data_IF_877971894664
#
_entry.id   IF_877971894664
#
_cell.length_a   1.000
_cell.length_b   1.000
_cell.length_c   1.000
_cell.angle_alpha   90.00
_cell.angle_beta   90.00
_cell.angle_gamma   90.00
#
_symmetry.space_group_name_H-M   'P 1'
#
loop_
_entity.id
_entity.type
_entity.pdbx_description
1 polymer ?
#
# COMPACT_ATOMS: atom_id res chain seq x y z
N UNK A 1 30.31 -15.49 46.87
CA UNK A 1 28.98 -14.67 47.79
C UNK A 1 28.85 -13.35 47.79
N UNK A 2 27.73 -13.08 46.77
CA UNK A 2 27.50 -11.15 46.89
C UNK A 2 26.38 -11.66 45.78
N UNK A 3 25.22 -12.07 46.26
CA UNK A 3 24.07 -11.16 45.33
C UNK A 3 23.51 -10.05 45.70
N UNK A 4 24.09 -8.92 44.72
CA UNK A 4 23.23 -7.51 44.85
C UNK A 4 21.76 -8.02 44.52
N UNK A 5 21.06 -7.39 45.07
CA UNK A 5 19.48 -6.96 45.12
C UNK A 5 19.15 -6.17 44.26
N UNK A 6 19.46 -6.15 42.66
CA UNK A 6 18.34 -4.89 41.83
C UNK A 6 16.72 -4.46 42.26
N UNK A 7 16.94 -3.41 43.28
CA UNK A 7 15.50 -3.21 43.10
C UNK A 7 14.63 -2.97 41.53
N UNK A 8 13.56 -3.50 41.66
CA UNK A 8 12.38 -3.32 40.28
C UNK A 8 12.27 -1.32 40.95
N UNK A 9 12.22 -0.48 40.62
CA UNK A 9 11.52 0.82 40.71
C UNK A 9 10.20 0.68 40.01
N UNK A 10 9.27 0.31 40.18
CA UNK A 10 7.83 0.24 39.33
C UNK A 10 7.68 1.89 39.23
N UNK A 11 8.19 2.94 38.04
CA UNK A 11 7.87 3.90 37.78
C UNK A 11 6.88 4.21 37.10
N UNK A 12 5.86 4.15 37.69
CA UNK A 12 4.07 4.84 37.48
C UNK A 12 4.24 5.69 36.25
N UNK A 13 4.63 5.54 34.74
CA UNK A 13 4.56 6.56 34.06
C UNK A 13 2.72 7.29 34.03
N UNK A 14 2.65 8.17 34.81
CA UNK A 14 1.36 8.68 34.15
C UNK A 14 1.48 9.53 33.11
N UNK A 15 0.83 9.20 32.35
CA UNK A 15 0.27 9.60 30.90
C UNK A 15 -0.34 10.59 31.34
N UNK A 16 0.21 11.69 31.01
CA UNK A 16 -0.52 13.12 30.99
C UNK A 16 -1.43 13.03 29.60
N UNK A 17 -2.92 12.59 29.83
CA UNK A 17 -3.49 12.84 28.77
C UNK A 17 -4.03 14.12 28.50
N UNK A 18 -4.00 15.03 27.55
CA UNK A 18 -4.94 15.90 27.53
C UNK A 18 -6.50 15.55 27.53
N UNK A 19 -6.84 14.97 29.09
CA UNK A 19 -8.35 15.48 29.68
C UNK A 19 -8.51 16.50 29.02
N UNK A 20 -9.68 16.67 27.85
CA UNK A 20 -10.91 17.66 27.52
C UNK A 20 -10.88 18.21 29.10
N UNK A 21 -10.96 19.37 29.41
CA UNK A 21 -11.63 19.93 29.93
C UNK A 21 -13.05 20.04 30.27
N UNK A 22 -13.61 19.05 30.07
CA UNK A 22 -15.29 19.19 29.64
C UNK A 22 -15.85 19.91 30.66
N UNK A 23 -16.06 20.67 30.64
CA UNK A 23 -17.20 21.24 32.05
C UNK A 23 -18.54 21.28 31.28
N UNK A 24 -18.85 19.74 31.95
CA UNK A 24 -20.25 18.96 31.81
C UNK A 24 -20.06 17.50 31.89
N UNK A 25 -20.50 16.90 32.92
CA UNK A 25 -20.58 16.16 33.39
C UNK A 25 -21.30 14.73 31.92
N UNK A 26 -20.26 14.88 30.72
CA UNK A 26 -20.83 13.62 29.57
C UNK A 26 -20.85 12.09 30.08
N UNK A 27 -21.74 11.53 29.70
CA UNK A 27 -21.89 10.13 29.88
C UNK A 27 -20.95 9.33 28.91
N UNK A 28 -20.10 8.70 29.75
CA UNK A 28 -19.01 7.94 28.69
C UNK A 28 -19.85 6.22 28.77
N UNK A 29 -19.54 5.68 27.02
CA UNK A 29 -19.81 4.77 27.19
C UNK A 29 -17.95 4.00 26.88
N UNK A 30 -17.81 2.93 27.00
CA UNK A 30 -16.26 2.35 27.16
C UNK A 30 -16.93 0.62 26.47
N UNK A 31 -16.10 0.50 25.11
CA UNK A 31 -15.81 -0.40 24.35
C UNK A 31 -14.35 -1.10 25.09
N UNK A 32 -13.99 -2.60 24.94
CA UNK A 32 -12.95 -3.07 24.56
C UNK A 32 -13.34 -4.67 23.64
N UNK A 33 -12.45 -4.94 22.98
CA UNK A 33 -12.71 -5.99 21.87
C UNK A 33 -13.50 -6.94 22.91
N UNK A 34 -13.64 -7.37 24.18
CA UNK A 34 -14.54 -8.65 24.56
C UNK A 34 -15.49 -7.93 24.38
N UNK A 35 -16.31 -6.69 24.85
CA UNK A 35 -17.40 -6.37 25.04
C UNK A 35 -17.80 -6.02 23.95
N UNK A 36 -17.38 -5.97 22.87
CA UNK A 36 -17.77 -6.11 21.30
C UNK A 36 -17.72 -7.12 20.43
N UNK A 37 -17.53 -8.77 21.44
CA UNK A 37 -16.97 -9.72 21.18
C UNK A 37 -16.29 -9.80 19.77
N UNK A 38 -14.86 -9.02 20.08
CA UNK A 38 -13.89 -9.34 18.57
C UNK A 38 -14.38 -8.92 17.34
N UNK A 39 -15.65 -8.48 17.03
CA UNK A 39 -15.84 -7.29 15.76
C UNK A 39 -14.77 -6.20 15.45
N UNK A 40 -14.53 -6.62 14.54
CA UNK A 40 -13.30 -5.19 13.69
C UNK A 40 -14.48 -3.74 13.31
N UNK A 41 -15.89 -4.77 12.88
CA UNK A 41 -16.51 -3.03 12.96
C UNK A 41 -17.03 -2.58 14.21
N UNK A 42 -16.93 -1.47 14.70
CA UNK A 42 -16.96 -0.89 15.68
C UNK A 42 -18.83 -0.71 15.73
N UNK A 43 -19.31 -0.65 16.85
CA UNK A 43 -20.88 -0.69 17.25
C UNK A 43 -21.34 0.92 16.43
N UNK A 44 -22.50 1.51 16.22
CA UNK A 44 -23.14 2.88 15.68
C UNK A 44 -23.88 2.85 17.61
N UNK A 45 -23.24 4.64 17.97
CA UNK A 45 -23.44 5.23 19.04
C UNK A 45 -24.49 6.39 18.46
N UNK A 46 -25.90 6.60 19.57
CA UNK A 46 -26.39 7.91 19.16
C UNK A 46 -26.12 8.37 20.05
N UNK A 47 -26.56 9.37 20.71
CA UNK A 47 -26.90 10.16 21.66
C UNK A 47 -28.61 9.77 22.34
N UNK A 48 -28.91 9.46 23.35
CA UNK A 48 -30.48 9.14 24.03
C UNK A 48 -31.30 10.50 23.46
N UNK A 49 -32.51 10.47 23.66
CA UNK A 49 -33.08 11.55 24.45
C UNK A 49 -32.89 11.79 25.83
N UNK A 50 -32.68 13.41 25.82
CA UNK A 50 -32.46 13.97 27.65
C UNK A 50 -31.31 14.07 27.86
N UNK A 51 -30.62 13.30 27.15
CA UNK A 51 -28.81 13.35 27.20
C UNK A 51 -28.13 14.64 26.68
N UNK A 52 -27.93 15.83 27.56
CA UNK A 52 -27.12 16.24 27.18
C UNK A 52 -25.42 16.06 26.04
N UNK A 53 -24.99 14.91 26.76
CA UNK A 53 -23.74 14.79 26.07
C UNK A 53 -23.53 13.14 26.41
N UNK A 54 -22.75 12.85 25.41
CA UNK A 54 -22.47 11.75 25.45
C UNK A 54 -21.08 11.13 24.32
N UNK A 55 -19.70 10.39 25.53
CA UNK A 55 -18.75 10.32 24.64
C UNK A 55 -18.56 8.31 24.20
N UNK A 56 -18.02 8.23 23.35
CA UNK A 56 -17.79 6.62 23.78
C UNK A 56 -16.10 6.67 23.05
N UNK A 57 -15.73 5.63 23.78
CA UNK A 57 -14.20 5.47 24.28
C UNK A 57 -13.96 3.87 23.99
N UNK A 58 -12.97 3.70 23.10
CA UNK A 58 -12.43 2.02 22.69
C UNK A 58 -11.34 1.45 22.85
N UNK A 59 -10.96 0.95 24.13
CA UNK A 59 -9.97 0.37 24.59
C UNK A 59 -9.44 -0.52 24.15
N UNK A 60 -8.20 -0.78 23.78
CA UNK A 60 -7.36 -1.91 23.63
C UNK A 60 -6.10 -2.28 24.76
N UNK A 61 -5.72 -3.29 25.22
CA UNK A 61 -4.40 -3.16 25.99
C UNK A 61 -4.11 -4.89 25.58
N UNK A 62 -2.52 -5.08 26.40
CA UNK A 62 -1.77 -6.60 26.00
C UNK A 62 -2.73 -7.81 26.55
N UNK A 63 -4.06 -7.89 27.58
CA UNK A 63 -4.61 -8.89 27.34
C UNK A 63 -5.75 -8.91 26.87
N UNK A 64 -6.31 -7.54 26.03
CA UNK A 64 -7.75 -7.76 25.57
C UNK A 64 -7.35 -6.82 24.35
N UNK A 65 -7.11 -7.57 23.26
CA UNK A 65 -6.47 -6.78 22.16
C UNK A 65 -7.05 -7.55 20.61
N UNK A 66 -7.32 -6.21 19.77
CA UNK A 66 -7.34 -6.38 18.56
C UNK A 66 -6.50 -5.81 17.42
N UNK A 67 -5.71 -6.36 16.40
CA UNK A 67 -4.49 -5.57 15.43
C UNK A 67 -5.84 -4.23 14.25
N UNK A 68 -6.82 -4.46 14.50
CA UNK A 68 -7.52 -3.91 13.46
C UNK A 68 -9.08 -3.14 13.57
N UNK A 69 -9.78 -1.96 13.48
CA UNK A 69 -10.80 -1.63 13.86
C UNK A 69 -11.54 -0.99 12.45
N UNK A 70 -12.52 -0.53 12.35
CA UNK A 70 -13.18 -0.19 11.39
C UNK A 70 -14.13 1.03 12.31
N UNK A 71 -14.28 2.07 12.27
CA UNK A 71 -15.05 3.06 12.81
C UNK A 71 -16.50 2.86 12.72
N UNK A 72 -17.13 3.76 13.88
CA UNK A 72 -18.41 3.06 13.00
C UNK A 72 -19.19 4.10 12.07
N UNK A 73 -20.65 3.42 11.53
CA UNK A 73 -20.98 3.89 10.35
C UNK A 73 -21.72 5.71 10.94
N UNK A 74 -22.14 5.60 12.03
CA UNK A 74 -22.79 6.44 12.87
C UNK A 74 -22.33 6.55 14.56
N UNK A 75 -21.74 7.70 14.47
CA UNK A 75 -21.25 8.06 16.18
C UNK A 75 -21.14 9.25 16.47
N UNK A 76 -21.28 9.56 18.09
CA UNK A 76 -20.58 11.02 18.37
C UNK A 76 -19.46 11.34 18.62
N UNK A 77 -18.38 12.09 19.44
CA UNK A 77 -17.80 11.49 20.05
C UNK A 77 -16.90 10.61 20.40
N UNK A 78 -15.77 10.10 19.78
CA UNK A 78 -15.10 8.70 19.80
C UNK A 78 -13.72 8.72 19.99
N UNK A 79 -13.20 8.15 21.17
CA UNK A 79 -11.98 8.17 21.64
C UNK A 79 -11.15 6.34 21.33
N UNK A 80 -10.24 6.62 20.59
CA UNK A 80 -9.74 5.18 20.21
C UNK A 80 -8.23 5.62 21.44
N UNK A 81 -7.81 4.10 22.13
CA UNK A 81 -6.71 4.21 22.70
C UNK A 81 -6.06 2.90 22.68
N UNK A 82 -5.16 3.20 22.38
CA UNK A 82 -4.29 1.75 22.32
C UNK A 82 -3.24 2.16 24.17
N UNK A 83 -3.75 1.48 24.73
CA UNK A 83 -2.91 1.17 26.19
C UNK A 83 -2.19 0.12 26.41
N UNK A 84 -1.82 -0.45 25.25
CA UNK A 84 -0.97 -1.60 25.58
C UNK A 84 0.74 -1.16 25.84
N UNK A 85 1.68 -1.94 26.86
CA UNK A 85 2.85 -1.75 27.05
C UNK A 85 3.55 -2.24 26.32
N UNK A 86 3.40 -3.10 24.76
CA UNK A 86 4.37 -3.68 24.55
C UNK A 86 4.43 -2.79 22.65
N UNK A 87 5.71 -2.36 22.52
CA UNK A 87 5.52 -1.64 21.18
C UNK A 87 5.11 -2.15 20.12
N UNK A 88 5.31 -3.32 19.97
CA UNK A 88 4.93 -4.38 18.93
C UNK A 88 3.07 -4.05 18.73
N UNK A 89 2.83 -4.01 19.73
CA UNK A 89 1.52 -3.73 19.72
C UNK A 89 0.51 -2.18 18.71
N UNK A 90 0.55 -2.99 17.44
CA UNK A 90 0.01 -1.50 16.67
C UNK A 90 -1.52 -1.69 16.35
N UNK A 91 -2.32 -0.87 16.72
CA UNK A 91 -3.65 -0.90 16.12
C UNK A 91 -3.84 -0.12 15.29
N UNK A 92 -4.62 -0.81 13.82
CA UNK A 92 -4.95 -0.32 12.71
C UNK A 92 -6.54 0.25 12.25
N UNK A 93 -6.58 1.14 11.84
CA UNK A 93 -7.71 2.46 11.62
C UNK A 93 -7.99 2.29 10.27
N UNK A 94 -9.04 1.13 9.78
CA UNK A 94 -8.86 0.94 8.17
C UNK A 94 -10.56 1.48 7.61
N UNK A 95 -10.82 2.72 8.14
CA UNK A 95 -11.54 3.90 7.53
C UNK A 95 -11.00 5.14 7.47
N UNK A 96 -12.08 5.82 6.16
CA UNK A 96 -11.64 6.93 5.22
C UNK A 96 -12.05 8.18 6.35
N UNK A 97 -10.82 8.63 6.47
CA UNK A 97 -10.37 9.36 7.51
C UNK A 97 -10.08 11.28 6.63
N UNK A 98 -10.62 12.23 7.19
CA UNK A 98 -10.51 13.24 6.66
C UNK A 98 -9.18 13.90 6.40
N UNK A 99 -8.46 14.33 6.01
CA UNK A 99 -7.19 14.78 5.85
C UNK A 99 -5.84 13.70 6.11
N UNK A 100 -6.20 12.02 5.91
CA UNK A 100 -5.61 11.44 6.02
C UNK A 100 -5.96 10.23 5.07
N UNK A 101 -5.12 10.45 3.76
CA UNK A 101 -5.12 9.85 2.74
C UNK A 101 -4.73 8.07 2.68
N UNK A 102 -5.41 7.40 2.06
CA UNK A 102 -4.62 5.70 2.15
C UNK A 102 -5.43 5.50 3.67
N UNK A 103 -5.46 3.63 3.98
CA UNK A 103 -5.57 3.28 4.70
C UNK A 103 -4.00 2.31 4.84
N UNK A 104 -3.80 1.49 6.22
CA UNK A 104 -4.39 2.25 7.84
C UNK A 104 -4.28 3.47 7.91
N UNK A 105 -5.08 4.00 9.23
CA UNK A 105 -4.01 4.94 10.06
C UNK A 105 -3.35 3.91 10.86
N UNK A 106 -2.10 4.07 11.65
CA UNK A 106 -2.21 3.29 12.64
C UNK A 106 -1.51 4.16 14.39
N UNK A 107 -1.66 3.43 15.73
CA UNK A 107 -1.86 3.63 16.29
C UNK A 107 -1.10 2.99 17.47
N UNK A 108 0.21 3.27 17.39
CA UNK A 108 1.16 2.97 18.17
C UNK A 108 0.36 2.82 19.75
N UNK A 109 1.39 1.50 20.42
CA UNK A 109 1.06 1.44 22.03
C UNK A 109 1.60 2.66 22.78
N UNK A 110 0.56 3.44 23.65
CA UNK A 110 0.54 4.29 24.51
C UNK A 110 0.11 5.31 23.84
N UNK A 111 -0.55 4.97 22.84
CA UNK A 111 -1.18 6.39 22.25
C UNK A 111 -2.75 6.57 21.95
N UNK A 112 -3.55 8.04 21.87
CA UNK A 112 -4.71 8.35 21.66
C UNK A 112 -5.49 9.14 21.08
N UNK A 113 -6.11 8.45 20.32
CA UNK A 113 -6.58 9.37 18.66
C UNK A 113 -8.42 9.90 19.26
N UNK A 114 -9.01 10.94 19.20
CA UNK A 114 -10.13 11.46 19.18
C UNK A 114 -10.59 11.60 18.03
N UNK A 115 -12.26 11.32 17.69
CA UNK A 115 -12.40 11.44 16.24
C UNK A 115 -14.02 12.42 17.01
N UNK A 116 -14.12 13.26 15.50
CA UNK A 116 -15.69 13.95 15.96
C UNK A 116 -16.99 13.04 15.26
N UNK A 117 -18.23 13.52 15.59
CA UNK A 117 -19.34 13.04 15.45
C UNK A 117 -19.49 12.76 14.04
N UNK A 118 -19.94 11.44 13.83
CA UNK A 118 -20.27 11.23 12.49
C UNK A 118 -21.93 10.94 12.11
N UNK A 119 -22.39 11.57 11.29
CA UNK A 119 -23.78 11.01 11.22
C UNK A 119 -23.54 10.25 9.87
N UNK A 120 -24.63 9.41 9.59
CA UNK A 120 -24.40 8.57 8.19
C UNK A 120 -24.26 9.13 7.24
N UNK A 121 -23.79 8.15 6.64
CA UNK A 121 -22.67 8.67 5.11
C UNK A 121 -21.49 10.08 5.15
N UNK A 122 -21.51 10.82 6.42
CA UNK A 122 -20.60 11.80 6.38
C UNK A 122 -18.78 11.38 6.50
N UNK A 123 -18.07 12.33 6.17
CA UNK A 123 -16.96 12.20 6.52
C UNK A 123 -16.26 11.80 7.92
N UNK A 124 -15.20 11.31 8.50
CA UNK A 124 -14.63 11.52 9.71
C UNK A 124 -13.72 12.32 9.53
N UNK A 125 -13.40 13.23 10.70
CA UNK A 125 -12.63 14.08 11.25
C UNK A 125 -12.16 13.12 12.78
N UNK A 126 -11.19 14.10 13.21
CA UNK A 126 -10.22 13.72 14.19
C UNK A 126 -9.91 15.82 15.08
N UNK A 127 -9.61 15.50 16.20
CA UNK A 127 -9.39 16.65 17.11
C UNK A 127 -7.81 16.67 17.23
N UNK A 128 -6.86 15.29 16.74
CA UNK A 128 -5.64 15.38 16.75
C UNK A 128 -4.71 15.72 16.06
N UNK A 129 -5.48 17.09 14.46
CA UNK A 129 -4.68 17.20 13.65
C UNK A 129 -4.19 18.64 13.70
N UNK A 130 -2.67 18.82 13.37
CA UNK A 130 -2.38 19.98 13.20
C UNK A 130 -2.20 20.54 11.95
N UNK A 131 -2.63 21.88 12.18
CA UNK A 131 -2.52 22.23 9.96
C UNK A 131 -1.23 23.40 10.25
N UNK A 132 -0.60 23.27 9.31
CA UNK A 132 0.35 24.63 9.12
C UNK A 132 0.69 24.41 7.69
N UNK A 133 1.26 25.49 7.13
CA UNK A 133 1.57 26.09 5.42
C UNK A 133 3.24 26.82 5.24
N UNK A 134 3.64 26.33 4.55
CA UNK A 134 4.83 27.13 4.49
C UNK A 134 4.94 28.51 4.46
N UNK A 135 5.97 29.32 4.73
CA UNK A 135 6.11 30.69 4.66
C UNK A 135 6.38 31.69 3.23
N UNK A 136 5.89 30.40 2.04
CA UNK A 136 6.35 30.90 0.71
C UNK A 136 7.67 31.32 0.40
N UNK A 137 8.54 29.98 -0.20
CA UNK A 137 10.13 29.90 -0.23
C UNK A 137 10.17 28.78 -1.20
N UNK A 138 11.12 28.71 -1.64
CA UNK A 138 11.54 28.00 -3.10
C UNK A 138 11.89 26.49 -1.86
N UNK A 139 12.03 27.05 -0.70
CA UNK A 139 12.71 25.50 0.19
C UNK A 139 12.40 25.36 1.31
N UNK A 140 11.38 24.49 2.05
CA UNK A 140 10.69 24.42 3.41
C UNK A 140 11.08 23.38 4.00
N UNK A 141 11.81 23.19 5.05
CA UNK A 141 12.12 21.50 6.06
C UNK A 141 10.32 22.33 7.43
N UNK A 142 9.94 20.96 6.86
CA UNK A 142 8.67 20.77 7.44
C UNK A 142 9.27 20.84 8.71
N UNK A 143 8.65 21.52 10.26
CA UNK A 143 9.11 21.18 11.89
C UNK A 143 8.83 19.88 11.92
N UNK A 144 9.15 19.56 13.53
CA UNK A 144 8.83 18.67 14.14
C UNK A 144 7.26 18.61 14.37
N UNK A 145 6.41 17.38 14.09
CA UNK A 145 4.98 17.43 14.60
C UNK A 145 4.73 17.17 16.28
N UNK A 146 4.07 18.00 16.88
CA UNK A 146 3.35 17.43 18.08
C UNK A 146 2.45 16.41 18.18
N UNK A 147 1.69 16.45 17.41
CA UNK A 147 0.24 15.48 17.88
C UNK A 147 1.02 14.26 16.43
N UNK A 148 -0.33 13.30 16.36
CA UNK A 148 -0.37 12.00 15.41
C UNK A 148 -0.32 12.55 14.03
N UNK A 149 -1.15 13.82 13.56
CA UNK A 149 -1.56 13.99 12.60
C UNK A 149 -1.35 15.02 12.21
N UNK A 150 -0.35 15.45 11.49
CA UNK A 150 0.25 16.95 10.82
C UNK A 150 -0.02 16.95 9.33
N UNK A 151 -1.21 18.14 8.62
CA UNK A 151 -1.32 18.58 7.67
C UNK A 151 -0.49 19.74 7.10
N UNK A 152 -0.09 19.51 5.99
CA UNK A 152 0.89 20.54 5.52
C UNK A 152 -0.05 21.20 4.01
N UNK A 153 -0.71 21.95 4.29
CA UNK A 153 -1.60 22.43 3.45
C UNK A 153 -0.69 23.86 2.69
N UNK A 154 -0.57 23.46 1.20
CA UNK A 154 -0.02 24.41 0.39
C UNK A 154 -0.91 25.15 -0.04
N UNK A 155 -0.97 26.54 -0.52
CA UNK A 155 -2.19 27.59 -1.41
C UNK A 155 -1.39 28.03 -2.15
N UNK A 156 -1.81 28.88 -2.88
CA UNK A 156 -1.05 30.54 -3.67
C UNK A 156 -0.72 31.58 -2.45
N UNK A 157 0.35 31.56 -2.22
CA UNK A 157 0.60 32.55 -1.17
C UNK A 157 1.29 32.41 0.86
N UNK A 158 1.34 30.76 0.44
CA UNK A 158 1.34 29.78 1.61
C UNK A 158 2.28 28.99 0.63
N UNK A 159 3.21 28.63 -0.31
CA UNK A 159 3.63 27.05 -0.71
C UNK A 159 4.99 27.10 -0.91
N UNK A 160 5.68 25.91 -1.12
CA UNK A 160 7.55 25.83 -0.61
C UNK A 160 7.46 24.76 -2.23
N UNK A 161 8.34 25.27 -3.17
CA UNK A 161 8.84 24.60 -4.15
C UNK A 161 9.55 22.96 -3.77
N UNK A 162 10.10 23.15 -2.68
CA UNK A 162 10.61 21.88 -1.95
C UNK A 162 10.39 21.80 -0.65
N UNK A 163 9.98 20.74 -0.41
CA UNK A 163 9.53 19.98 1.06
C UNK A 163 10.76 18.73 1.40
N UNK A 164 11.50 19.06 2.45
CA UNK A 164 12.08 18.37 3.71
C UNK A 164 11.21 18.04 4.65
N UNK A 165 10.92 16.16 4.80
CA UNK A 165 10.51 15.57 6.05
C UNK A 165 10.81 15.75 7.11
N UNK A 166 10.48 16.06 8.75
CA UNK A 166 11.60 16.10 9.70
C UNK A 166 12.17 14.91 9.39
N UNK A 167 13.69 15.31 10.41
CA UNK A 167 14.50 14.23 10.62
C UNK A 167 14.27 13.52 11.62
N UNK A 168 13.35 13.59 12.22
CA UNK A 168 13.00 12.65 13.72
C UNK A 168 11.42 12.70 13.46
N UNK A 169 10.82 11.68 13.99
CA UNK A 169 9.27 11.51 14.76
C UNK A 169 8.94 10.42 15.82
N UNK A 170 7.61 11.18 15.97
CA UNK A 170 7.49 9.78 16.73
C UNK A 170 6.88 8.37 16.25
N UNK A 171 6.49 6.89 16.54
CA UNK A 171 5.79 5.69 16.45
C UNK A 171 4.48 6.11 15.28
N UNK A 172 4.45 5.95 14.09
CA UNK A 172 3.58 6.09 12.71
C UNK A 172 2.94 7.57 13.03
N UNK A 173 3.91 8.49 13.68
CA UNK A 173 3.34 9.93 13.58
C UNK A 173 3.34 10.19 11.73
N UNK A 174 2.23 11.16 11.34
CA UNK A 174 1.52 11.12 10.20
C UNK A 174 1.92 12.39 9.64
N UNK A 175 2.42 12.58 8.62
CA UNK A 175 2.13 13.48 7.57
C UNK A 175 1.43 13.56 6.55
N UNK A 176 0.65 14.15 6.43
CA UNK A 176 -0.48 14.67 4.65
C UNK A 176 -0.40 16.12 4.64
N UNK A 177 0.59 15.97 3.17
CA UNK A 177 0.89 17.12 2.49
C UNK A 177 0.18 16.82 1.35
N UNK A 178 -0.74 17.89 1.57
CA UNK A 178 -1.54 18.24 0.45
C UNK A 178 -1.49 19.64 -0.08
N UNK A 179 -1.77 19.54 -1.57
CA UNK A 179 -1.38 20.91 -2.50
C UNK A 179 -2.65 21.42 -3.48
N UNK A 180 -2.92 22.31 -2.55
CA UNK A 180 -4.19 23.34 -3.33
C UNK A 180 -4.09 24.82 -4.20
N UNK A 181 -2.70 24.68 -4.38
CA UNK A 181 -2.25 25.71 -5.17
C UNK A 181 -2.27 25.27 -6.75
N UNK A 182 -1.84 26.49 -7.61
CA UNK A 182 -1.48 26.32 -8.50
C UNK A 182 -0.63 25.87 -9.11
N UNK A 183 0.84 26.05 -8.67
CA UNK A 183 2.03 25.23 -8.98
C UNK A 183 2.32 23.68 -7.92
N UNK A 184 2.85 22.97 -8.54
CA UNK A 184 3.40 21.43 -7.64
C UNK A 184 4.81 21.64 -6.82
N UNK A 185 4.21 21.02 -6.03
CA UNK A 185 5.44 21.01 -4.87
C UNK A 185 6.43 19.75 -4.93
N UNK A 186 7.83 19.19 -4.77
CA UNK A 186 8.33 18.13 -4.62
C UNK A 186 9.14 17.87 -3.20
N UNK A 187 8.38 16.29 -2.56
CA UNK A 187 9.05 16.62 -1.49
C UNK A 187 10.47 15.44 -2.03
N UNK A 188 11.56 15.83 -0.94
CA UNK A 188 12.51 15.29 -1.01
C UNK A 188 12.98 13.91 -0.12
N UNK A 189 13.34 12.89 -0.38
CA UNK A 189 13.69 11.68 -0.15
C UNK A 189 14.88 11.74 0.89
N UNK A 190 15.53 13.10 1.43
CA UNK A 190 16.21 13.28 2.67
C UNK A 190 16.31 12.10 4.06
N UNK A 191 14.82 12.04 4.43
CA UNK A 191 14.70 11.39 5.92
C UNK A 191 13.86 9.71 5.74
N UNK A 192 13.52 9.45 4.05
CA UNK A 192 13.24 8.34 3.96
C UNK A 192 14.27 7.09 3.65
N UNK A 193 13.88 6.17 3.58
CA UNK A 193 15.00 4.67 3.20
C UNK A 193 15.80 5.26 2.29
N UNK A 194 15.27 5.94 1.10
CA UNK A 194 15.87 6.23 -0.36
C UNK A 194 15.61 7.68 -0.51
N UNK A 195 17.15 8.19 -0.27
CA UNK A 195 17.66 9.99 -0.31
C UNK A 195 17.32 10.24 -1.63
N UNK A 196 17.35 9.28 -2.77
CA UNK A 196 17.04 10.00 -4.32
C UNK A 196 16.19 9.92 -4.81
N UNK A 197 14.68 9.70 -3.92
CA UNK A 197 13.28 9.31 -4.13
C UNK A 197 12.67 11.11 -4.23
N UNK A 198 12.03 11.53 -5.23
CA UNK A 198 11.47 13.03 -5.48
C UNK A 198 10.06 12.44 -5.24
N UNK A 199 9.19 12.82 -4.54
CA UNK A 199 7.20 12.91 -4.43
C UNK A 199 7.09 14.24 -5.21
N UNK A 200 6.69 14.33 -6.21
CA UNK A 200 5.66 15.39 -7.10
C UNK A 200 4.25 15.47 -6.16
N UNK A 201 3.96 16.24 -5.62
CA UNK A 201 2.60 16.56 -5.43
C UNK A 201 1.77 18.13 -5.83
N UNK A 202 0.95 17.47 -6.98
CA UNK A 202 0.73 18.62 -7.98
C UNK A 202 -0.79 19.32 -7.08
N UNK A 203 -1.34 20.37 -8.37
CA UNK A 203 -2.57 20.93 -7.74
C UNK A 203 -3.64 19.92 -7.64
N UNK A 204 -4.07 20.27 -6.12
CA UNK A 204 -5.51 18.66 -5.73
C UNK A 204 -5.01 17.97 -5.02
N UNK A 205 -3.97 17.13 -5.04
CA UNK A 205 -3.09 16.02 -4.92
C UNK A 205 -3.05 16.19 -2.94
N UNK A 206 -3.04 15.00 -2.55
CA UNK A 206 -2.63 14.68 -1.13
C UNK A 206 -1.56 13.61 -1.39
N UNK A 207 -0.46 13.27 -0.42
CA UNK A 207 0.05 12.48 -0.33
C UNK A 207 0.93 12.24 1.16
N UNK A 208 0.51 11.03 1.75
CA UNK A 208 1.13 10.90 2.95
C UNK A 208 2.23 10.44 3.23
N UNK A 209 3.29 10.25 4.37
CA UNK A 209 4.00 9.76 5.04
C UNK A 209 3.83 9.09 6.40
N UNK A 210 4.44 8.07 7.32
CA UNK A 210 4.24 7.38 8.46
C UNK A 210 5.30 7.81 8.61
N UNK A 211 5.93 7.55 10.30
CA UNK A 211 7.45 7.76 10.47
C UNK A 211 7.27 5.91 10.70
N UNK A 212 8.33 5.20 10.75
CA UNK A 212 8.92 4.15 10.72
C UNK A 212 9.67 3.53 12.03
N UNK A 213 8.76 3.93 12.96
CA UNK A 213 9.96 3.65 14.74
C UNK A 213 10.55 2.86 14.73
N UNK A 214 10.94 1.82 13.86
CA UNK A 214 12.07 0.31 13.63
C UNK A 214 12.93 0.90 12.64
N UNK A 215 12.61 1.56 11.38
CA UNK A 215 13.45 1.98 10.41
C UNK A 215 14.49 3.53 10.68
N UNK A 216 13.23 4.18 11.79
CA UNK A 216 14.12 5.42 12.18
C UNK A 216 13.77 6.12 11.01
N UNK A 217 12.65 6.21 9.94
CA UNK A 217 12.57 7.00 8.54
C UNK A 217 11.72 6.76 8.21
N UNK A 218 11.16 7.92 7.71
CA UNK A 218 9.24 8.37 6.80
C UNK A 218 9.12 7.83 5.48
N UNK A 219 8.14 6.52 5.69
CA UNK A 219 7.64 5.94 4.98
C UNK A 219 6.39 6.40 3.81
N UNK A 220 6.38 6.48 2.83
CA UNK A 220 5.29 6.70 2.04
C UNK A 220 4.33 5.86 1.76
N UNK A 221 3.25 5.86 2.67
CA UNK A 221 2.25 4.81 2.98
C UNK A 221 0.86 5.16 1.72
N UNK A 222 1.00 6.92 0.92
CA UNK A 222 -0.04 7.01 0.26
C UNK A 222 0.74 7.85 -0.63
N UNK A 223 0.48 7.71 -2.51
CA UNK A 223 0.86 8.65 -3.13
C UNK A 223 -0.52 8.59 -4.13
N UNK A 224 -0.89 9.48 -4.83
CA UNK A 224 -1.70 8.90 -6.37
C UNK A 224 -1.21 8.58 -7.14
N UNK A 225 -1.86 7.90 -8.19
CA UNK A 225 -1.81 7.74 -9.33
C UNK A 225 -1.90 8.43 -10.49
N UNK A 226 -0.70 8.94 -11.00
CA UNK A 226 -1.13 9.90 -11.90
C UNK A 226 -0.99 8.90 -13.31
N UNK A 227 -2.02 9.29 -14.22
CA UNK A 227 -2.29 9.12 -15.47
C UNK A 227 -1.25 9.98 -16.65
N UNK A 228 -0.65 9.12 -17.44
CA UNK A 228 0.56 9.89 -18.31
C UNK A 228 -0.28 9.50 -19.67
N UNK A 229 -0.57 10.02 -20.80
CA UNK A 229 -0.87 10.00 -22.10
C UNK A 229 0.50 9.55 -22.77
N UNK A 230 0.19 8.91 -23.81
CA UNK A 230 1.04 7.53 -24.78
C UNK A 230 1.99 8.38 -25.25
N UNK A 231 1.67 10.13 -25.48
CA UNK A 231 2.53 11.48 -26.45
C UNK A 231 3.52 11.68 -25.65
N UNK A 232 2.97 11.28 -24.15
CA UNK A 232 3.78 11.89 -23.46
C UNK A 232 5.13 11.35 -22.49
N UNK A 233 4.79 9.57 -23.34
CA UNK A 233 6.11 8.54 -22.81
C UNK A 233 7.45 9.02 -22.43
N UNK A 234 7.77 9.89 -23.21
CA UNK A 234 9.13 10.08 -22.96
C UNK A 234 9.83 11.22 -21.79
N UNK A 235 8.72 11.98 -21.12
CA UNK A 235 8.89 13.07 -19.47
C UNK A 235 8.91 11.92 -18.49
N UNK A 236 9.48 12.62 -17.89
CA UNK A 236 9.40 12.14 -16.51
C UNK A 236 8.61 11.63 -16.33
N UNK A 237 8.45 10.21 -15.10
CA UNK A 237 7.16 10.01 -14.75
C UNK A 237 7.41 10.77 -13.30
N UNK A 238 5.66 10.70 -12.29
CA UNK A 238 6.09 10.88 -11.01
C UNK A 238 6.09 9.29 -9.57
N UNK A 239 5.88 9.93 -9.01
CA UNK A 239 6.62 8.62 -8.05
C UNK A 239 5.68 7.27 -8.41
N UNK A 240 4.76 7.95 -8.92
CA UNK A 240 3.21 6.82 -9.39
C UNK A 240 2.41 6.89 -10.42
N UNK A 241 3.01 6.41 -11.70
CA UNK A 241 2.47 6.97 -13.04
C UNK A 241 1.87 5.43 -13.66
N UNK A 242 0.68 5.94 -14.29
CA UNK A 242 0.20 4.90 -15.04
C UNK A 242 -0.07 5.17 -16.47
N UNK A 243 0.63 4.75 -17.71
CA UNK A 243 0.49 4.77 -18.76
C UNK A 243 -0.47 3.75 -19.67
N UNK A 244 -2.04 4.27 -19.72
CA UNK A 244 -2.70 3.24 -20.86
C UNK A 244 -2.73 3.14 -22.07
N UNK A 245 -2.25 2.19 -22.68
CA UNK A 245 -2.54 2.07 -24.23
C UNK A 245 -3.49 1.69 -24.45
N UNK A 246 -4.57 2.37 -25.49
CA UNK A 246 -5.76 2.42 -25.75
C UNK A 246 -5.86 2.17 -27.26
N UNK A 247 -7.45 2.11 -27.97
CA UNK A 247 -7.03 2.49 -29.31
C UNK A 247 -7.02 3.95 -29.71
N UNK A 248 -6.44 4.44 -30.77
CA UNK A 248 -6.82 5.81 -31.06
C UNK A 248 -5.05 6.50 -29.52
N UNK A 249 -4.64 5.87 -29.17
CA UNK A 249 -3.70 6.32 -28.05
C UNK A 249 -2.21 5.13 -28.00
N UNK A 250 -2.13 4.66 -28.99
CA UNK A 250 -1.39 3.10 -29.02
C UNK A 250 0.27 3.55 -29.58
N UNK A 251 1.12 2.92 -29.29
CA UNK A 251 2.56 2.79 -29.60
C UNK A 251 3.22 1.08 -29.35
N UNK A 252 3.96 1.28 -30.29
CA UNK A 252 4.65 -0.35 -30.10
C UNK A 252 6.28 0.11 -30.66
N UNK A 253 7.42 -0.11 -30.36
CA UNK A 253 7.61 -0.44 -28.69
C UNK A 253 7.38 0.71 -27.89
N UNK A 254 6.63 0.42 -26.57
CA UNK A 254 6.47 1.56 -25.45
C UNK A 254 7.97 1.08 -24.41
N UNK A 255 8.18 2.33 -24.20
CA UNK A 255 9.60 1.81 -23.21
C UNK A 255 9.23 3.08 -22.10
N UNK A 256 9.56 2.60 -20.59
CA UNK A 256 9.88 3.48 -19.49
C UNK A 256 10.82 4.30 -20.09
N UNK A 257 10.48 5.71 -19.30
CA UNK A 257 11.36 7.00 -19.77
C UNK A 257 12.49 6.82 -19.13
N UNK A 258 13.73 7.58 -20.06
CA UNK A 258 15.07 7.54 -19.49
C UNK A 258 15.50 8.34 -18.36
N UNK A 259 14.37 9.25 -17.77
CA UNK A 259 14.45 10.02 -16.77
C UNK A 259 13.54 10.16 -15.57
N UNK A 260 14.07 9.45 -14.65
CA UNK A 260 13.52 9.16 -13.27
C UNK A 260 13.90 9.68 -12.17
N UNK A 261 13.63 9.23 -11.09
CA UNK A 261 14.19 9.30 -9.49
C UNK A 261 13.99 8.37 -9.06
N UNK A 262 15.05 8.19 -8.25
CA UNK A 262 15.16 6.68 -7.06
C UNK A 262 13.46 6.74 -6.80
N UNK A 263 13.31 4.92 -6.97
CA UNK A 263 12.15 4.49 -6.61
C UNK A 263 10.82 4.67 -7.20
N UNK A 264 10.83 5.66 -8.89
CA UNK A 264 9.59 6.18 -9.35
C UNK A 264 9.01 5.04 -9.81
N UNK A 265 8.05 4.61 -9.88
CA UNK A 265 7.22 3.60 -10.64
C UNK A 265 6.76 3.83 -11.68
N UNK A 266 6.43 3.23 -12.82
CA UNK A 266 5.06 3.09 -13.81
C UNK A 266 4.64 1.90 -14.11
N UNK A 267 3.42 2.31 -14.13
CA UNK A 267 2.36 0.38 -14.66
C UNK A 267 1.99 1.15 -16.13
N UNK A 268 2.55 0.11 -17.15
CA UNK A 268 2.09 0.03 -18.03
C UNK A 268 0.98 -0.98 -18.13
N UNK A 269 0.05 -0.62 -18.96
CA UNK A 269 -1.22 -1.56 -19.35
C UNK A 269 -1.94 -1.30 -20.66
N UNK A 270 -2.63 -2.19 -21.38
CA UNK A 270 -2.86 -2.37 -22.25
C UNK A 270 -4.32 -2.79 -22.82
N UNK A 271 -5.37 -2.05 -23.43
CA UNK A 271 -6.80 -2.24 -23.55
C UNK A 271 -7.03 -2.29 -25.24
N UNK A 272 -5.83 -1.81 -25.81
CA UNK A 272 -5.61 -1.72 -27.09
C UNK A 272 -6.24 -3.06 -28.32
N UNK A 273 -6.68 -2.52 -29.37
CA UNK A 273 -7.00 -3.77 -29.93
C UNK A 273 -4.97 -4.39 -30.60
N UNK A 274 -4.53 -3.64 -30.56
CA UNK A 274 -2.89 -4.01 -31.38
C UNK A 274 -1.78 -4.16 -30.60
N UNK A 275 -1.11 -5.36 -30.36
CA UNK A 275 -0.46 -5.92 -29.56
C UNK A 275 0.99 -4.69 -29.60
N UNK A 276 0.81 -4.39 -28.47
CA UNK A 276 2.76 -3.70 -27.90
C UNK A 276 3.65 -4.65 -27.94
N UNK A 277 4.54 -4.03 -27.60
CA UNK A 277 5.84 -4.63 -26.84
C UNK A 277 6.37 -3.56 -26.02
N UNK A 278 6.85 -4.01 -24.58
CA UNK A 278 7.90 -3.05 -24.13
C UNK A 278 9.32 -3.36 -24.02
N UNK A 279 10.23 -2.63 -24.34
CA UNK A 279 11.31 -2.71 -24.22
C UNK A 279 11.76 -1.83 -23.24
N UNK A 280 12.36 -2.60 -22.04
CA UNK A 280 12.12 -2.49 -20.77
C UNK A 280 13.19 -1.17 -19.93
N UNK A 281 14.71 -1.28 -21.02
CA UNK A 281 15.64 -0.20 -20.77
C UNK A 281 16.04 0.25 -21.89
N UNK A 282 15.45 1.66 -22.64
CA UNK A 282 15.88 2.57 -23.64
C UNK A 282 17.57 2.34 -23.75
N UNK A 283 18.07 1.96 -25.05
CA UNK A 283 19.49 1.97 -25.44
C UNK A 283 20.26 0.70 -25.07
N UNK A 284 19.88 -0.24 -24.28
CA UNK A 284 20.39 -1.13 -24.11
C UNK A 284 20.13 -2.51 -24.84
N UNK A 285 21.02 -2.98 -25.89
CA UNK A 285 20.98 -4.20 -26.52
C UNK A 285 20.85 -5.36 -26.23
N UNK A 286 20.95 -5.50 -25.10
CA UNK A 286 20.46 -6.65 -23.95
C UNK A 286 19.01 -6.43 -23.32
N UNK A 287 18.30 -5.26 -23.51
CA UNK A 287 17.07 -4.87 -23.02
C UNK A 287 16.11 -6.13 -23.23
N UNK A 288 15.13 -6.47 -21.80
CA UNK A 288 14.60 -7.24 -22.11
C UNK A 288 13.21 -6.63 -22.67
N UNK A 289 12.87 -7.21 -23.57
CA UNK A 289 11.21 -6.86 -24.98
C UNK A 289 10.17 -7.74 -24.04
N UNK A 290 9.31 -7.75 -23.60
CA UNK A 290 8.01 -7.74 -23.25
C UNK A 290 6.87 -8.22 -23.89
N UNK A 291 6.14 -8.56 -24.34
CA UNK A 291 4.77 -8.93 -24.87
C UNK A 291 3.20 -7.70 -23.79
N UNK A 292 3.12 -7.00 -24.44
CA UNK A 292 1.92 -5.83 -23.61
C UNK A 292 0.53 -6.27 -24.90
N UNK A 293 -0.03 -6.87 -24.60
CA UNK A 293 -1.44 -7.30 -25.26
C UNK A 293 -2.88 -6.46 -24.22
N UNK A 294 -3.89 -6.82 -24.75
CA UNK A 294 -5.04 -6.25 -24.62
C UNK A 294 -5.34 -7.09 -23.02
N UNK A 295 -5.09 -6.33 -22.08
CA UNK A 295 -5.59 -7.09 -20.56
C UNK A 295 -4.62 -6.86 -19.83
N UNK A 296 -3.18 -7.29 -20.47
CA UNK A 296 -2.10 -6.97 -19.97
C UNK A 296 -1.67 -6.12 -19.01
N UNK A 297 -0.47 -5.86 -17.67
CA UNK A 297 -0.72 -5.28 -16.45
C UNK A 297 0.92 -5.56 -16.15
N UNK A 298 1.83 -3.98 -16.21
CA UNK A 298 3.71 -4.63 -15.49
C UNK A 298 3.40 -3.30 -15.05
N UNK A 299 4.17 -3.74 -13.56
CA UNK A 299 4.97 -2.11 -12.91
C UNK A 299 6.09 -2.59 -12.98
N UNK A 300 6.87 -1.32 -13.33
CA UNK A 300 8.17 -1.63 -13.50
C UNK A 300 8.62 -0.23 -11.85
N UNK A 301 9.60 -0.42 -11.38
CA UNK A 301 10.32 0.63 -10.39
C UNK A 301 11.84 1.01 -10.77
N UNK A 302 11.89 2.38 -11.07
CA UNK A 302 13.80 3.18 -11.75
C UNK A 302 14.31 2.80 -10.27
N UNK A 303 15.65 2.25 -10.52
CA UNK A 303 16.62 1.50 -9.14
C UNK A 303 17.93 3.03 -9.62
N UNK A 304 17.93 3.92 -8.84
CA UNK A 304 18.94 5.17 -9.39
C UNK A 304 20.61 4.97 -9.32
N UNK A 305 20.74 3.43 -8.33
CA UNK A 305 22.08 3.09 -8.60
C UNK A 305 22.91 2.53 -9.71
N UNK A 306 21.46 1.68 -9.90
CA UNK A 306 21.46 0.82 -11.69
C UNK A 306 21.42 1.69 -12.71
N UNK A 307 20.92 3.32 -12.54
CA UNK A 307 20.19 3.51 -13.39
C UNK A 307 19.70 2.78 -14.77
N UNK A 308 18.80 1.87 -13.91
CA UNK A 308 17.92 1.25 -14.95
C UNK A 308 16.34 0.82 -14.13
N UNK A 309 15.84 0.13 -15.04
CA UNK A 309 13.76 -0.07 -14.64
C UNK A 309 14.01 -1.35 -14.41
N UNK A 310 13.51 -1.97 -13.33
CA UNK A 310 13.33 -3.37 -12.77
C UNK A 310 12.29 -3.71 -12.59
N UNK A 311 11.39 -4.79 -13.61
CA UNK A 311 10.16 -5.10 -12.91
C UNK A 311 9.81 -5.44 -11.94
N UNK A 312 8.58 -5.17 -11.41
CA UNK A 312 8.19 -5.51 -9.91
C UNK A 312 7.01 -6.07 -9.99
N UNK A 313 6.01 -6.09 -11.02
CA UNK A 313 4.55 -7.26 -11.32
C UNK A 313 5.24 -7.07 -12.80
N UNK A 314 4.60 -8.48 -13.10
CA UNK A 314 4.27 -8.89 -14.59
C UNK A 314 2.49 -9.37 -14.91
N UNK A 315 2.33 -9.89 -16.11
CA UNK A 315 1.50 -9.94 -16.60
C UNK A 315 1.24 -11.51 -16.27
N UNK A 316 0.67 -11.99 -16.01
CA UNK A 316 1.09 -13.69 -16.01
C UNK A 316 -0.59 -14.19 -17.09
N UNK A 317 0.02 -14.63 -17.87
CA UNK A 317 -1.07 -15.39 -18.80
C UNK A 317 -1.39 -17.26 -18.69
N UNK A 318 -2.78 -17.11 -18.11
CA UNK A 318 -3.61 -17.94 -17.98
C UNK A 318 -3.94 -19.15 -18.82
N UNK A 319 -3.73 -20.45 -18.75
CA UNK A 319 -4.31 -21.26 -19.75
C UNK A 319 -5.42 -22.21 -19.05
N UNK A 320 -6.46 -22.31 -19.36
CA UNK A 320 -7.54 -23.25 -19.02
C UNK A 320 -7.29 -24.38 -19.83
N UNK A 321 -7.02 -25.64 -19.00
CA UNK A 321 -6.94 -26.90 -19.37
C UNK A 321 -8.39 -27.48 -19.29
N UNK A 322 -9.28 -26.85 -19.05
CA UNK A 322 -10.88 -27.92 -18.93
C UNK A 322 -11.56 -28.38 -20.14
N UNK A 323 -11.79 -29.59 -20.25
CA UNK A 323 -12.07 -30.38 -21.57
C UNK A 323 -11.04 -30.00 -22.96
N UNK A 324 -9.77 -29.97 -22.23
CA UNK A 324 -8.56 -30.26 -22.93
C UNK A 324 -8.17 -31.64 -22.96
N UNK A 325 -7.67 -32.43 -24.30
CA UNK A 325 -6.93 -33.40 -23.96
C UNK A 325 -5.58 -33.34 -24.35
N UNK A 326 -4.76 -32.35 -24.76
CA UNK A 326 -3.73 -31.74 -24.59
C UNK A 326 -3.48 -30.56 -25.25
N UNK A 327 -2.70 -29.89 -24.18
CA UNK A 327 -2.57 -28.36 -24.31
C UNK A 327 -1.03 -28.54 -24.58
N UNK A 328 -0.70 -27.53 -25.80
CA UNK A 328 1.16 -27.52 -26.07
C UNK A 328 1.46 -25.69 -25.86
N UNK A 329 1.68 -25.41 -24.60
CA UNK A 329 2.16 -24.14 -24.56
C UNK A 329 3.25 -23.51 -25.42
N UNK A 330 2.82 -22.28 -25.84
CA UNK A 330 3.66 -21.55 -26.67
C UNK A 330 4.65 -20.54 -25.91
N UNK A 331 5.29 -20.35 -26.05
CA UNK A 331 6.65 -19.12 -25.83
C UNK A 331 6.02 -18.46 -26.38
N UNK A 332 4.84 -17.27 -25.44
CA UNK A 332 4.97 -16.19 -26.12
C UNK A 332 5.44 -14.74 -26.03
N UNK A 333 6.67 -15.29 -25.02
CA UNK A 333 7.72 -14.00 -25.04
C UNK A 333 7.30 -13.40 -23.32
N UNK A 334 6.11 -14.36 -22.81
CA UNK A 334 5.89 -13.56 -21.06
C UNK A 334 6.74 -13.87 -20.53
N UNK A 335 7.03 -13.99 -19.13
CA UNK A 335 8.22 -14.53 -18.03
C UNK A 335 7.36 -15.67 -17.31
N UNK A 336 6.06 -15.66 -17.65
CA UNK A 336 5.27 -16.58 -16.75
C UNK A 336 3.87 -17.02 -17.34
N UNK A 337 4.06 -18.33 -17.43
CA UNK A 337 2.84 -19.07 -17.59
C UNK A 337 2.37 -19.70 -16.21
N UNK A 338 1.00 -19.61 -16.58
CA UNK A 338 -0.43 -20.06 -15.13
C UNK A 338 -0.57 -21.20 -15.60
N UNK A 339 -0.95 -22.89 -15.52
CA UNK A 339 -1.31 -23.52 -16.39
C UNK A 339 -2.47 -23.79 -14.92
N UNK A 340 -3.99 -23.93 -15.02
CA UNK A 340 -4.31 -24.53 -13.93
C UNK A 340 -5.23 -25.80 -14.15
N UNK A 341 -5.10 -26.46 -13.26
CA UNK A 341 -5.75 -28.12 -13.54
C UNK A 341 -7.28 -27.66 -13.80
N UNK A 342 -7.75 -28.56 -14.63
CA UNK A 342 -9.25 -28.73 -14.57
C UNK A 342 -10.01 -28.14 -14.02
N UNK A 343 -11.20 -27.20 -13.60
CA UNK A 343 -12.47 -27.24 -12.72
C UNK A 343 -13.21 -28.71 -12.59
N UNK A 344 -13.20 -28.76 -13.81
CA UNK A 344 -14.56 -30.32 -13.94
C UNK A 344 -14.17 -30.34 -15.27
N UNK A 345 -13.62 -31.94 -15.38
CA UNK A 345 -13.01 -32.51 -16.86
C UNK A 345 -13.50 -34.14 -16.78
N UNK A 346 -13.98 -34.60 -18.12
CA UNK A 346 -14.08 -36.05 -17.99
C UNK A 346 -12.70 -36.38 -18.61
N UNK A 347 -11.67 -35.67 -18.55
CA UNK A 347 -10.07 -36.19 -19.20
C UNK A 347 -9.13 -35.12 -18.53
N UNK A 348 -7.92 -36.27 -18.09
CA UNK A 348 -6.36 -35.73 -17.59
C UNK A 348 -6.09 -35.19 -18.86
N UNK A 349 -5.61 -33.71 -18.83
CA UNK A 349 -4.87 -33.25 -20.02
C UNK A 349 -3.90 -33.05 -20.07
N UNK A 350 -2.57 -33.57 -20.72
CA UNK A 350 -1.78 -34.08 -21.17
C UNK A 350 -0.70 -31.92 -21.44
N UNK A 351 -0.61 -31.45 -20.38
CA UNK A 351 0.73 -30.09 -20.90
C UNK A 351 1.90 -30.22 -21.16
N UNK A 352 2.27 -30.18 -22.46
CA UNK A 352 3.74 -29.81 -22.91
C UNK A 352 4.20 -28.60 -22.93
N UNK A 353 5.35 -28.52 -22.18
CA UNK A 353 5.87 -27.41 -21.74
C UNK A 353 6.88 -26.82 -22.93
N UNK A 354 6.85 -25.04 -23.37
CA UNK A 354 7.66 -24.93 -25.01
C UNK A 354 9.06 -25.21 -24.20
N UNK A 355 9.54 -24.67 -25.46
CA UNK A 355 11.13 -25.12 -25.39
C UNK A 355 11.76 -23.95 -24.12
N UNK A 356 12.60 -24.60 -23.81
CA UNK A 356 13.05 -23.52 -22.40
C UNK A 356 13.68 -22.42 -23.02
N UNK A 357 13.32 -21.64 -22.24
CA UNK A 357 14.29 -19.93 -22.43
C UNK A 357 14.13 -18.99 -20.95
N UNK A 358 15.19 -18.41 -20.89
CA UNK A 358 16.17 -18.45 -19.71
C UNK A 358 15.22 -17.11 -19.38
N UNK A 359 14.76 -17.46 -17.95
CA UNK A 359 13.64 -16.60 -17.11
C UNK A 359 12.33 -16.58 -17.28
N UNK A 360 11.72 -17.88 -18.21
CA UNK A 360 10.53 -18.54 -18.54
C UNK A 360 10.26 -19.54 -17.31
N UNK A 361 9.09 -18.85 -16.68
CA UNK A 361 8.84 -19.54 -15.75
C UNK A 361 7.27 -20.37 -15.77
N UNK A 362 6.94 -21.79 -15.76
CA UNK A 362 5.45 -21.92 -15.77
C UNK A 362 5.28 -22.78 -14.50
N UNK A 363 3.85 -22.27 -13.74
CA UNK A 363 3.36 -22.36 -12.84
C UNK A 363 2.29 -23.09 -12.72
N UNK A 364 2.50 -24.39 -12.56
CA UNK A 364 0.96 -25.43 -12.34
C UNK A 364 0.43 -25.47 -11.10
N UNK A 365 -0.90 -25.04 -11.10
CA UNK A 365 -1.47 -24.34 -10.41
C UNK A 365 -2.53 -26.37 -10.15
N UNK A 366 -1.97 -27.21 -8.88
CA UNK A 366 -3.50 -27.87 -8.94
C UNK A 366 -4.71 -27.87 -8.62
N UNK A 367 -5.45 -28.86 -8.49
CA UNK A 367 -6.82 -29.18 -8.20
C UNK A 367 -6.74 -29.78 -6.82
N UNK A 368 -7.87 -30.06 -6.03
CA UNK A 368 -7.93 -31.22 -4.90
C UNK A 368 -7.79 -32.91 -5.47
N UNK A 369 -8.88 -33.05 -6.59
CA UNK A 369 -9.36 -33.79 -7.27
C UNK A 369 -9.33 -33.87 -8.79
N UNK A 370 -8.80 -33.03 -9.43
CA UNK A 370 -8.96 -33.02 -10.84
C UNK A 370 -7.07 -32.74 -10.93
N UNK A 371 -6.68 -33.75 -12.07
CA UNK A 371 -4.95 -33.86 -12.15
C UNK A 371 -4.70 -32.98 -13.73
N UNK A 372 -3.58 -33.21 -13.88
CA UNK A 372 -2.94 -32.90 -15.14
C UNK A 372 -1.66 -33.46 -15.59
N UNK A 373 -1.48 -33.65 -16.28
CA UNK A 373 0.25 -34.11 -16.96
C UNK A 373 1.06 -33.32 -17.03
N UNK A 374 2.02 -32.95 -16.81
CA UNK A 374 3.17 -31.93 -17.67
C UNK A 374 4.41 -32.83 -17.83
N UNK A 375 4.27 -32.73 -19.23
CA UNK A 375 5.11 -33.14 -20.03
C UNK A 375 6.48 -32.38 -20.71
N UNK A 376 7.28 -32.45 -20.50
CA UNK A 376 8.69 -31.85 -21.55
C UNK A 376 9.79 -32.36 -21.52
N UNK A 377 10.37 -31.78 -22.78
CA UNK A 377 11.67 -33.54 -23.11
C UNK A 377 13.04 -32.77 -22.61
N UNK A 378 12.85 -32.47 -21.33
CA UNK A 378 14.44 -32.07 -20.65
C UNK A 378 13.99 -31.29 -19.19
N UNK A 379 13.15 -32.42 -18.84
CA UNK A 379 12.64 -31.97 -16.86
C UNK A 379 14.12 -32.57 -15.92
N UNK A 380 15.05 -31.61 -15.36
CA UNK A 380 15.80 -32.15 -14.16
C UNK A 380 15.22 -32.87 -12.91
N UNK A 381 14.15 -33.34 -13.36
CA UNK A 381 13.15 -34.38 -11.94
C UNK A 381 12.88 -35.13 -13.13
N UNK A 382 13.48 -36.34 -11.80
CA UNK A 382 12.92 -37.92 -12.63
C UNK A 382 11.41 -37.89 -12.81
N UNK A 383 10.74 -37.77 -13.62
CA UNK A 383 9.16 -38.12 -13.76
C UNK A 383 9.19 -39.86 -13.26
N UNK A 384 8.74 -39.69 -12.00
CA UNK A 384 8.64 -40.77 -11.65
C UNK A 384 6.98 -41.47 -12.53
N UNK A 385 7.44 -42.16 -13.61
CA UNK A 385 6.77 -43.19 -14.17
C UNK A 385 6.41 -44.30 -13.57
N UNK A 386 4.73 -43.99 -12.78
CA UNK A 386 4.43 -45.00 -12.13
C UNK A 386 3.43 -45.70 -13.26
N UNK A 387 4.47 -46.56 -13.99
CA UNK A 387 4.14 -47.50 -15.01
C UNK A 387 2.99 -48.62 -14.29
N UNK A 388 1.74 -48.13 -14.40
CA UNK A 388 0.80 -49.77 -13.52
C UNK A 388 1.14 -50.57 -15.04
N UNK A 389 2.22 -51.63 -14.54
CA UNK A 389 1.87 -52.82 -15.48
C UNK A 389 0.63 -53.70 -15.20
N UNK A 390 -0.06 -53.72 -16.21
CA UNK A 390 -0.66 -55.13 -16.22
C UNK A 390 -0.12 -55.96 -16.24
N UNK A 391 0.03 -57.12 -15.80
CA UNK A 391 -0.09 -58.35 -15.47
C UNK A 391 -1.05 -59.04 -15.88
N UNK A 392 -1.63 -60.15 -16.64
CA UNK A 392 -2.34 -61.09 -17.05
C UNK A 392 -3.91 -61.66 -16.20
#
# INVERSE_FOLDING_TARGET
>A
MNRSRTTLGLALCLAITPVLAAGSNCRTTYWTPETIGFKEQLPNTSTPPGVGCMLTEFSVNDRNWMDKIRLPHAFGPLDIINNAASSEKTLEIHDSISGVPGKPLKLAAGRAISFLSRKSGQSVYTWDSSSQSPPNTSRWQIPRNSQLISIIDLRNGKHAGELILPSVGKAFDTITIENNATSATKVLGTHTPFPGQRMDVASGEAVRAEFDPFARRWMWVHAPYREKKVKDRYHRVASRTVMELQDGEWASPVTPPSVAHDRDRIILRSSATWDSEIKVNKGDPASKHLPLRRGDEYEFVFVAEQNRWHLLRQSIRPVDTTNQKEVRLKDEGYDVIEVNAPVSAPITPNVILPKPRQGLRVIAVGHPVMTMNIIADNLNVPVLQTRRSHSA
#
